data_IF_611363250599
#
_entry.id   IF_611363250599
#
_cell.length_a   1.000
_cell.length_b   1.000
_cell.length_c   1.000
_cell.angle_alpha   90.00
_cell.angle_beta   90.00
_cell.angle_gamma   90.00
#
_symmetry.space_group_name_H-M   'P 1'
#
loop_
_entity.id
_entity.type
_entity.pdbx_description
1 polymer ?
#
# COMPACT_ATOMS: atom_id res chain seq x y z
N UNK A 1 8.90 8.43 -14.91
CA UNK A 1 8.52 7.48 -14.21
C UNK A 1 7.55 7.22 -13.05
N UNK A 2 7.00 6.59 -12.21
CA UNK A 2 6.04 6.09 -11.55
C UNK A 2 6.69 7.16 -10.29
N UNK A 3 6.14 8.20 -9.57
CA UNK A 3 6.95 8.13 -8.18
C UNK A 3 5.70 7.82 -7.01
N UNK A 4 4.31 7.61 -7.59
CA UNK A 4 3.61 7.82 -6.22
C UNK A 4 2.15 7.04 -7.25
N UNK A 5 1.38 6.48 -6.58
CA UNK A 5 0.02 5.66 -6.84
C UNK A 5 -0.66 5.23 -6.29
N UNK A 6 -1.62 5.58 -6.22
CA UNK A 6 -3.15 5.37 -5.46
C UNK A 6 -4.63 5.02 -5.93
N UNK A 7 -5.18 3.69 -5.84
CA UNK A 7 -6.64 3.55 -5.97
C UNK A 7 -7.42 3.82 -4.88
N UNK A 8 -8.73 4.35 -5.47
CA UNK A 8 -9.32 5.15 -4.17
C UNK A 8 -10.20 5.36 -4.78
N UNK A 9 -11.68 5.20 -4.22
CA UNK A 9 -12.90 5.68 -4.90
C UNK A 9 -13.44 5.14 -6.35
N UNK A 10 -12.92 3.93 -6.50
CA UNK A 10 -12.40 3.40 -7.96
C UNK A 10 -12.14 4.70 -9.22
N UNK A 11 -11.31 5.36 -8.24
CA UNK A 11 -10.20 6.38 -9.35
C UNK A 11 -8.62 6.11 -9.25
N UNK A 12 -7.98 5.50 -9.87
CA UNK A 12 -6.64 5.53 -10.08
C UNK A 12 -5.78 6.91 -10.40
N UNK A 13 -5.06 7.05 -9.32
CA UNK A 13 -4.49 8.40 -9.04
C UNK A 13 -3.10 7.81 -9.08
N UNK A 14 -1.83 8.97 -10.16
CA UNK A 14 -0.33 8.83 -10.38
C UNK A 14 0.11 9.43 -10.39
N UNK A 15 1.05 9.91 -9.99
CA UNK A 15 2.45 11.23 -9.95
C UNK A 15 3.68 10.48 -11.00
N UNK A 16 3.62 11.12 -11.91
CA UNK A 16 5.23 11.12 -12.50
C UNK A 16 6.06 11.91 -12.09
N UNK A 17 7.80 11.34 -12.16
CA UNK A 17 8.77 12.00 -12.36
C UNK A 17 8.86 12.33 -13.62
N UNK A 18 8.64 13.43 -14.39
CA UNK A 18 8.64 13.22 -16.00
C UNK A 18 8.36 14.76 -16.45
N UNK A 19 9.32 15.34 -17.63
CA UNK A 19 9.32 16.70 -17.79
C UNK A 19 8.17 17.08 -18.10
N UNK A 20 6.85 15.99 -18.38
CA UNK A 20 6.07 16.93 -19.47
C UNK A 20 4.85 16.55 -18.42
N UNK A 21 4.42 15.40 -17.99
CA UNK A 21 3.12 14.87 -17.38
C UNK A 21 3.68 14.19 -15.87
N UNK A 22 2.52 15.26 -15.01
CA UNK A 22 2.90 15.36 -13.78
C UNK A 22 2.03 14.23 -12.91
N UNK A 23 0.89 14.05 -13.51
CA UNK A 23 -0.44 13.40 -12.74
C UNK A 23 -0.80 13.08 -13.77
N UNK A 24 -1.45 11.60 -13.76
CA UNK A 24 -2.93 11.51 -14.01
C UNK A 24 -3.85 10.95 -12.96
N UNK A 25 -5.03 10.61 -13.76
CA UNK A 25 -6.73 10.25 -12.61
C UNK A 25 -7.07 9.74 -13.99
N UNK A 26 -7.64 8.09 -13.53
CA UNK A 26 -8.20 7.50 -14.39
C UNK A 26 -9.49 7.32 -13.63
N UNK A 27 -10.60 7.55 -14.02
CA UNK A 27 -12.19 7.10 -13.50
C UNK A 27 -12.22 5.64 -14.05
N UNK A 28 -12.30 4.64 -13.09
CA UNK A 28 -12.40 3.35 -13.09
C UNK A 28 -14.10 3.11 -13.25
N UNK A 29 -14.77 3.74 -13.99
CA UNK A 29 -16.42 3.14 -13.75
C UNK A 29 -16.53 2.54 -14.29
N UNK A 30 -16.44 1.27 -13.07
CA UNK A 30 -16.85 -0.68 -13.90
C UNK A 30 -15.97 -0.85 -14.53
N UNK A 31 -15.74 -2.15 -14.84
CA UNK A 31 -14.78 -3.20 -16.20
C UNK A 31 -14.89 -2.89 -17.37
N UNK A 32 -15.18 -1.30 -17.58
CA UNK A 32 -14.83 -1.03 -18.99
C UNK A 32 -14.30 -1.16 -20.21
N UNK A 33 -14.12 -1.47 -21.22
CA UNK A 33 -12.78 -1.49 -22.41
C UNK A 33 -12.07 0.27 -22.37
N UNK A 34 -13.09 1.15 -22.29
CA UNK A 34 -12.63 2.59 -22.19
C UNK A 34 -12.68 3.59 -20.96
N UNK A 35 -11.60 4.38 -21.10
CA UNK A 35 -11.32 5.10 -19.80
C UNK A 35 -11.90 6.79 -19.79
N UNK A 36 -12.14 7.57 -18.57
CA UNK A 36 -11.69 8.48 -19.28
C UNK A 36 -10.61 9.21 -17.78
N UNK A 37 -9.68 9.84 -18.70
CA UNK A 37 -8.31 10.22 -17.73
C UNK A 37 -8.30 11.70 -17.78
N UNK A 38 -8.11 12.52 -16.64
CA UNK A 38 -7.74 13.20 -16.69
C UNK A 38 -6.41 13.42 -16.27
N UNK A 39 -5.69 14.65 -16.94
CA UNK A 39 -3.83 14.13 -17.41
C UNK A 39 -3.43 15.53 -17.01
N UNK A 40 -2.72 16.20 -16.19
CA UNK A 40 -2.03 17.14 -15.34
C UNK A 40 -0.73 17.33 -16.40
N UNK A 41 -0.19 18.48 -16.63
CA UNK A 41 1.04 18.91 -17.26
C UNK A 41 2.05 19.72 -16.25
N UNK A 42 2.66 19.49 -16.33
CA UNK A 42 3.84 20.82 -16.00
C UNK A 42 3.60 21.97 -15.79
N UNK A 43 3.18 22.89 -14.85
CA UNK A 43 2.61 24.08 -14.71
C UNK A 43 1.29 23.69 -14.49
N UNK A 44 0.43 22.82 -14.39
CA UNK A 44 -1.24 22.74 -14.22
C UNK A 44 -1.58 22.89 -15.02
N UNK A 45 -1.76 22.97 -16.36
CA UNK A 45 -2.35 22.77 -17.40
C UNK A 45 -2.87 21.13 -17.63
N UNK A 46 -4.63 21.12 -17.69
CA UNK A 46 -5.44 20.38 -17.36
C UNK A 46 -6.40 19.90 -18.45
N UNK A 47 -6.08 18.64 -19.14
CA UNK A 47 -6.89 18.22 -20.30
C UNK A 47 -7.64 16.55 -19.73
N UNK A 48 -8.91 16.06 -20.12
CA UNK A 48 -9.98 15.61 -20.04
C UNK A 48 -9.44 14.78 -21.19
N UNK A 49 -9.35 13.09 -21.54
CA UNK A 49 -9.36 12.61 -22.21
C UNK A 49 -10.58 11.42 -21.77
N UNK A 50 -11.92 11.49 -23.26
CA UNK A 50 -12.16 10.17 -23.09
C UNK A 50 -12.31 9.40 -23.70
N UNK A 51 -12.99 7.80 -23.74
CA UNK A 51 -12.67 6.61 -24.53
C UNK A 51 -11.84 6.23 -25.16
N UNK A 52 -10.59 6.08 -23.87
CA UNK A 52 -8.90 5.85 -23.99
C UNK A 52 -9.70 4.43 -23.62
N UNK A 53 -8.71 3.95 -24.98
CA UNK A 53 -8.26 2.02 -24.17
C UNK A 53 -7.43 1.94 -22.87
N UNK A 54 -8.22 0.88 -22.48
CA UNK A 54 -7.69 0.53 -21.19
C UNK A 54 -6.18 0.09 -21.24
N UNK A 55 -5.98 -0.81 -22.38
CA UNK A 55 -4.54 -1.03 -22.73
C UNK A 55 -3.86 0.07 -23.20
N UNK A 56 -4.05 0.71 -23.84
CA UNK A 56 -3.23 2.82 -24.09
C UNK A 56 -3.31 3.09 -22.74
N UNK A 57 -3.84 3.08 -22.03
CA UNK A 57 -3.84 4.01 -21.03
C UNK A 57 -2.53 3.35 -19.94
N UNK A 58 -2.78 1.68 -19.85
CA UNK A 58 -1.92 0.85 -19.49
C UNK A 58 -0.55 0.66 -19.84
N UNK A 59 -0.18 0.75 -21.05
CA UNK A 59 1.28 1.39 -21.57
C UNK A 59 1.46 2.63 -21.59
N UNK A 60 0.85 3.83 -21.37
CA UNK A 60 1.29 5.22 -20.61
C UNK A 60 1.70 5.17 -19.46
N UNK A 61 0.53 4.48 -18.26
CA UNK A 61 0.79 4.69 -17.43
C UNK A 61 2.41 3.97 -16.83
N UNK A 62 2.39 2.92 -17.56
CA UNK A 62 3.77 1.87 -16.97
C UNK A 62 4.86 1.93 -17.67
N UNK A 63 4.89 3.35 -18.79
CA UNK A 63 5.90 3.23 -19.51
C UNK A 63 7.06 4.15 -18.51
N UNK A 64 8.55 3.95 -19.04
CA UNK A 64 9.65 4.24 -18.44
C UNK A 64 10.37 5.86 -18.92
N UNK A 65 9.18 6.38 -20.20
CA UNK A 65 8.47 7.77 -20.48
C UNK A 65 7.70 7.71 -20.90
N UNK A 66 7.05 8.38 -19.36
CA UNK A 66 5.61 9.31 -19.39
C UNK A 66 5.31 10.05 -20.71
N UNK A 67 6.35 11.12 -21.54
CA UNK A 67 6.30 11.94 -22.02
C UNK A 67 5.85 11.37 -23.41
N UNK A 68 6.99 10.45 -23.73
CA UNK A 68 6.64 9.54 -25.36
C UNK A 68 5.92 8.57 -25.16
N UNK A 69 4.96 7.98 -24.16
CA UNK A 69 4.31 7.36 -24.03
C UNK A 69 3.16 8.15 -24.17
N UNK A 70 2.64 8.79 -23.64
CA UNK A 70 1.78 10.18 -23.72
C UNK A 70 1.16 10.37 -24.68
N UNK A 71 2.27 10.54 -26.02
CA UNK A 71 2.26 11.32 -27.18
C UNK A 71 1.76 9.82 -28.61
N UNK A 72 2.27 8.71 -27.78
CA UNK A 72 2.23 7.38 -28.80
C UNK A 72 0.88 6.90 -28.54
N UNK A 73 0.48 7.19 -26.75
CA UNK A 73 -0.91 6.63 -26.60
C UNK A 73 -2.26 6.95 -26.59
N UNK A 74 -2.25 8.33 -25.70
CA UNK A 74 -3.04 9.31 -24.98
C UNK A 74 -3.05 10.18 -26.29
N UNK A 75 -2.52 11.14 -26.76
CA UNK A 75 -2.58 12.07 -27.32
C UNK A 75 -3.58 11.59 -28.65
N UNK A 76 -3.51 10.54 -29.07
CA UNK A 76 -4.40 10.61 -30.25
C UNK A 76 -5.97 10.55 -30.15
N UNK A 77 -6.16 10.57 -28.70
CA UNK A 77 -7.87 10.46 -28.30
C UNK A 77 -8.01 11.93 -28.05
N UNK A 78 -9.51 12.11 -28.14
CA UNK A 78 -10.13 13.53 -28.35
C UNK A 78 -10.03 14.00 -26.82
N UNK A 79 -9.18 15.30 -26.55
CA UNK A 79 -8.93 15.77 -25.30
C UNK A 79 -9.86 17.57 -25.59
N UNK A 80 -10.25 17.29 -23.94
CA UNK A 80 -10.97 18.96 -23.45
C UNK A 80 -10.14 19.61 -22.71
N UNK A 81 -9.85 20.33 -22.75
CA UNK A 81 -9.31 21.65 -21.83
C UNK A 81 -9.85 21.40 -20.60
N UNK A 82 -9.58 21.54 -19.57
CA UNK A 82 -10.41 22.48 -18.13
C UNK A 82 -10.14 22.92 -17.64
N UNK A 83 -10.85 22.96 -15.87
CA UNK A 83 -9.59 24.33 -15.40
C UNK A 83 -8.38 23.74 -15.16
N UNK A 84 -6.84 24.64 -15.00
CA UNK A 84 -5.77 24.05 -14.40
C UNK A 84 -5.67 23.91 -13.57
N UNK A 85 -5.34 22.94 -13.06
CA UNK A 85 -5.19 22.21 -11.51
C UNK A 85 -4.00 23.36 -10.62
N UNK A 86 -4.44 23.44 -9.42
CA UNK A 86 -3.78 24.09 -8.58
C UNK A 86 -2.30 23.29 -8.01
N UNK A 87 -1.36 23.10 -8.16
CA UNK A 87 -0.11 22.47 -8.01
C UNK A 87 0.29 22.49 -6.52
N UNK A 88 0.09 23.59 -6.13
CA UNK A 88 0.11 23.02 -4.49
C UNK A 88 -0.58 22.17 -3.89
N UNK A 89 -2.58 22.41 -4.19
CA UNK A 89 -3.25 21.39 -3.57
C UNK A 89 -2.63 19.94 -4.47
N UNK A 90 -2.09 19.64 -5.13
CA UNK A 90 -2.42 18.39 -6.59
C UNK A 90 -1.09 18.37 -5.12
N UNK A 91 -0.08 18.47 -4.90
CA UNK A 91 1.09 18.06 -3.79
C UNK A 91 0.52 17.70 -2.40
N UNK A 92 -0.21 18.65 -1.73
CA UNK A 92 -1.08 18.13 -0.31
C UNK A 92 -1.70 17.02 -0.42
N UNK A 93 -2.40 16.66 -1.99
CA UNK A 93 -3.31 15.36 -2.12
C UNK A 93 -1.97 14.39 -1.90
N UNK A 94 -1.37 14.50 -2.49
CA UNK A 94 -0.21 13.21 -2.63
C UNK A 94 0.51 12.97 -1.12
N UNK A 95 0.54 13.75 -0.07
CA UNK A 95 0.74 13.87 1.05
C UNK A 95 0.11 13.37 1.57
N UNK A 96 -1.48 13.60 1.51
CA UNK A 96 -2.02 13.28 2.76
C UNK A 96 -2.67 11.64 1.99
N UNK A 97 -2.36 11.16 0.84
CA UNK A 97 -2.46 9.92 0.80
C UNK A 97 -1.60 9.26 1.01
N UNK A 98 -0.22 9.79 1.04
CA UNK A 98 1.28 8.81 1.53
C UNK A 98 0.93 8.25 3.35
N UNK A 99 0.69 9.50 4.27
CA UNK A 99 0.23 9.57 5.57
C UNK A 99 -0.70 8.64 5.29
N UNK A 100 -1.91 8.42 4.67
CA UNK A 100 -3.15 7.46 4.90
C UNK A 100 -2.78 5.81 4.57
N UNK A 101 -1.47 5.84 3.59
CA UNK A 101 -1.16 4.66 3.28
C UNK A 101 -0.02 4.39 4.11
N UNK A 102 0.78 5.15 5.15
CA UNK A 102 1.60 4.58 5.91
C UNK A 102 0.92 4.27 7.34
N UNK A 103 -0.30 5.02 7.62
CA UNK A 103 -0.91 4.14 8.60
C UNK A 103 -1.86 3.29 8.01
N UNK A 104 -2.13 2.78 7.30
CA UNK A 104 -2.48 1.78 6.91
C UNK A 104 -1.79 0.63 7.16
N UNK A 105 -0.94 0.51 6.25
CA UNK A 105 0.72 -0.50 6.58
C UNK A 105 1.06 -0.28 8.14
N UNK A 106 0.99 0.53 9.01
CA UNK A 106 1.55 0.14 10.28
C UNK A 106 1.03 -0.28 11.44
N UNK A 107 -0.83 -0.17 10.56
CA UNK A 107 -2.03 -0.42 11.42
C UNK A 107 -1.90 -1.75 10.71
N UNK A 108 -1.82 -2.29 9.85
CA UNK A 108 -1.44 -3.83 8.85
C UNK A 108 -0.37 -4.45 9.71
N UNK A 109 0.35 -3.57 10.07
CA UNK A 109 1.98 -4.53 10.36
C UNK A 109 1.68 -4.84 11.98
N UNK A 110 1.08 -4.02 12.61
CA UNK A 110 0.84 -4.29 14.30
C UNK A 110 -0.20 -5.89 14.07
N UNK A 111 -0.96 -5.89 13.11
CA UNK A 111 -2.01 -6.90 13.01
C UNK A 111 -1.61 -8.05 12.54
N UNK A 112 -0.27 -8.02 11.43
CA UNK A 112 0.18 -9.44 11.35
C UNK A 112 1.76 -9.67 11.49
N UNK A 113 2.32 -8.55 12.85
CA UNK A 113 3.80 -9.12 13.04
C UNK A 113 3.61 -9.61 14.31
N UNK A 114 3.54 -10.94 14.62
CA UNK A 114 4.19 -11.95 15.51
C UNK A 114 4.86 -11.23 16.54
N UNK A 115 4.45 -11.16 17.96
CA UNK A 115 5.49 -10.37 19.28
C UNK A 115 5.60 -11.97 19.93
N UNK A 116 6.85 -11.81 20.16
CA UNK A 116 7.35 -12.95 20.87
C UNK A 116 8.06 -12.63 22.28
N UNK A 117 7.12 -13.18 23.13
CA UNK A 117 7.87 -12.56 24.40
C UNK A 117 8.65 -13.52 25.39
N UNK A 118 9.65 -13.66 25.58
CA UNK A 118 10.36 -14.12 26.72
C UNK A 118 10.32 -14.00 28.09
N UNK A 119 10.28 -14.54 28.97
CA UNK A 119 10.68 -14.41 30.35
C UNK A 119 12.26 -14.78 30.47
N UNK A 120 12.59 -13.71 30.85
CA UNK A 120 14.46 -14.64 31.07
C UNK A 120 14.55 -15.62 32.35
N UNK A 121 14.38 -15.35 33.56
CA UNK A 121 14.33 -16.29 34.67
C UNK A 121 13.56 -17.71 34.31
N UNK A 122 11.87 -17.68 33.78
CA UNK A 122 12.06 -18.86 33.47
C UNK A 122 12.11 -19.39 32.43
N UNK A 123 12.61 -18.82 31.44
CA UNK A 123 12.37 -19.29 29.81
C UNK A 123 11.02 -19.64 29.22
N UNK A 124 9.79 -18.83 29.45
CA UNK A 124 9.00 -19.39 29.40
C UNK A 124 8.27 -18.43 28.34
N UNK A 125 7.69 -18.44 27.50
CA UNK A 125 6.70 -17.33 26.11
C UNK A 125 5.74 -17.21 25.92
N UNK A 126 5.58 -16.85 25.34
CA UNK A 126 4.17 -16.22 24.53
C UNK A 126 4.48 -15.76 23.51
N UNK A 127 3.26 -16.35 22.34
CA UNK A 127 3.10 -15.87 20.92
C UNK A 127 2.06 -15.20 20.88
N UNK A 128 1.93 -13.54 20.28
CA UNK A 128 1.25 -12.24 19.89
C UNK A 128 1.07 -12.59 18.24
N UNK A 129 -0.06 -12.41 18.02
CA UNK A 129 -0.55 -11.23 17.30
C UNK A 129 -1.63 -10.59 17.23
N UNK A 130 -1.32 -9.02 17.40
CA UNK A 130 -1.90 -7.97 18.00
C UNK A 130 -2.17 -8.42 19.58
N UNK A 131 -3.15 -8.47 20.30
CA UNK A 131 -3.50 -8.26 21.79
C UNK A 131 -3.83 -10.12 22.10
N UNK A 132 -3.78 -10.83 20.80
CA UNK A 132 -4.19 -12.47 21.18
C UNK A 132 -2.86 -12.95 21.33
N UNK A 133 -3.27 -13.70 22.33
CA UNK A 133 -2.29 -14.81 22.67
C UNK A 133 -2.50 -16.44 21.44
N UNK A 134 -1.31 -16.63 20.99
CA UNK A 134 -1.58 -17.80 19.98
C UNK A 134 -1.16 -18.94 20.95
N UNK A 135 0.09 -18.60 21.45
CA UNK A 135 0.50 -19.90 21.88
C UNK A 135 1.29 -19.46 23.35
N UNK A 136 1.51 -20.72 24.36
CA UNK A 136 2.32 -20.53 25.32
C UNK A 136 3.26 -21.99 26.01
N UNK A 137 4.44 -21.39 25.94
CA UNK A 137 5.23 -22.15 26.45
C UNK A 137 5.90 -22.32 26.89
N UNK A 138 7.00 -23.52 27.81
CA UNK A 138 7.96 -22.97 28.44
C UNK A 138 9.29 -24.17 27.67
N UNK A 139 9.40 -24.63 27.05
CA UNK A 139 10.49 -25.50 26.11
C UNK A 139 10.23 -25.37 24.77
N UNK A 140 10.69 -25.25 23.55
CA UNK A 140 10.91 -25.30 22.20
C UNK A 140 10.80 -23.25 21.62
N UNK A 141 11.45 -22.53 22.08
CA UNK A 141 11.60 -21.42 21.64
C UNK A 141 12.20 -21.65 20.39
N UNK A 142 13.69 -22.28 20.53
CA UNK A 142 13.90 -21.68 19.25
C UNK A 142 13.79 -22.38 18.05
N UNK A 143 13.12 -23.74 18.30
CA UNK A 143 12.36 -24.65 17.16
C UNK A 143 11.33 -23.58 16.39
N UNK A 144 10.43 -23.03 17.33
CA UNK A 144 9.23 -22.38 16.78
C UNK A 144 9.78 -20.81 16.44
N UNK A 145 11.13 -20.53 16.53
CA UNK A 145 11.66 -19.24 15.96
C UNK A 145 12.37 -19.51 14.81
N UNK A 146 12.93 -20.79 14.28
CA UNK A 146 13.35 -21.22 13.40
C UNK A 146 12.29 -21.69 12.43
N UNK A 147 11.10 -22.38 12.69
CA UNK A 147 9.53 -22.38 12.02
C UNK A 147 8.97 -21.28 11.78
N UNK A 148 9.24 -20.24 12.23
CA UNK A 148 9.03 -18.76 11.71
C UNK A 148 9.62 -18.17 11.12
N UNK A 149 11.34 -18.14 10.89
CA UNK A 149 12.28 -17.85 9.85
C UNK A 149 12.00 -18.53 8.66
N UNK A 150 12.06 -20.03 8.81
CA UNK A 150 11.75 -20.78 7.70
C UNK A 150 10.16 -20.41 6.89
N UNK A 151 8.93 -20.45 7.67
CA UNK A 151 8.38 -19.26 7.07
C UNK A 151 8.28 -18.28 6.22
N UNK A 152 9.56 -17.66 6.68
CA UNK A 152 9.53 -16.18 6.29
C UNK A 152 8.77 -15.33 7.10
N UNK A 153 7.59 -15.45 8.15
CA UNK A 153 7.00 -14.87 8.90
C UNK A 153 7.81 -13.82 9.39
N UNK A 154 6.97 -12.51 10.03
CA UNK A 154 7.73 -11.63 10.17
C UNK A 154 7.45 -11.68 11.69
N UNK A 155 8.22 -11.49 12.76
CA UNK A 155 7.96 -11.40 14.16
C UNK A 155 9.03 -10.75 14.80
N UNK A 156 8.86 -9.97 15.71
CA UNK A 156 9.31 -9.30 16.92
C UNK A 156 9.70 -10.29 18.30
N UNK A 157 11.12 -10.38 18.53
CA UNK A 157 11.47 -11.06 19.71
C UNK A 157 11.54 -10.09 21.33
N UNK A 158 11.00 -9.90 22.07
CA UNK A 158 11.26 -9.47 23.21
C UNK A 158 11.58 -9.97 24.36
N UNK A 159 12.06 -9.29 25.13
CA UNK A 159 12.86 -10.18 26.51
C UNK A 159 11.97 -9.17 27.35
N UNK A 160 11.12 -9.94 28.27
CA UNK A 160 11.08 -9.21 29.15
C UNK A 160 10.98 -9.79 30.73
N UNK A 161 11.21 -9.19 31.41
CA UNK A 161 11.39 -9.35 33.21
C UNK A 161 10.40 -10.26 33.72
N UNK A 162 9.18 -10.28 32.93
CA UNK A 162 7.80 -11.46 33.43
C UNK A 162 7.20 -11.06 32.27
N UNK A 163 6.39 -12.31 32.03
CA UNK A 163 5.22 -12.42 31.32
C UNK A 163 3.81 -11.79 31.88
N UNK A 164 2.90 -10.91 30.63
CA UNK A 164 1.65 -10.43 31.62
C UNK A 164 0.97 -11.79 32.26
N UNK A 165 0.30 -11.46 32.94
CA UNK A 165 -0.45 -12.17 33.39
C UNK A 165 -2.20 -12.19 32.83
N UNK A 166 -1.70 -13.08 31.92
CA UNK A 166 -3.29 -12.88 30.57
C UNK A 166 -4.12 -14.01 31.61
N UNK A 167 -4.89 -14.12 31.18
CA UNK A 167 -6.24 -14.73 32.02
C UNK A 167 -6.55 -16.15 30.81
N UNK A 168 -7.14 -17.04 31.15
CA UNK A 168 -7.39 -18.15 30.09
C UNK A 168 -8.10 -17.62 28.87
N UNK A 169 -8.60 -17.17 29.09
CA UNK A 169 -10.60 -16.89 28.60
C UNK A 169 -9.66 -16.22 27.32
N UNK A 170 -8.21 -15.68 26.88
CA UNK A 170 -7.88 -15.07 25.68
C UNK A 170 -6.90 -16.37 24.78
N UNK A 171 -6.93 -17.33 25.47
CA UNK A 171 -6.57 -18.68 24.79
C UNK A 171 -7.35 -19.27 23.63
N UNK A 172 -7.29 -18.51 22.17
CA UNK A 172 -7.90 -19.45 21.05
C UNK A 172 -7.25 -21.23 20.72
N UNK A 173 -8.39 -22.11 21.14
CA UNK A 173 -7.41 -24.00 21.21
C UNK A 173 -7.49 -23.79 19.60
N UNK A 174 -6.01 -23.69 19.21
CA UNK A 174 -5.63 -24.15 17.67
C UNK A 174 -6.04 -25.49 17.81
N UNK A 175 -6.98 -26.10 17.19
CA UNK A 175 -7.04 -27.43 16.56
C UNK A 175 -6.28 -27.72 15.59
N UNK A 176 -5.36 -28.17 15.97
CA UNK A 176 -4.59 -28.77 14.98
C UNK A 176 -5.34 -30.00 14.05
#
# INVERSE_FOLDING_TARGET
MIVFNRYVNQEDHTWYDSSNVVYSKCYDTQATKFKTLKIVFKGGRTYLYKDVDADHYLQFKNAQSNGEAFNKYIKPYKAVRITDTDMEKLNELQESFKEEKKEIDEQKLGDLVYRIQVDEKTGEFIILMGDKILFRGIEGQFSILNLFTSLNFKYILQQVDELPNYSDENLEEIKI
#
